data_IF_991945738572
#
_entry.id   IF_991945738572
#
_cell.length_a   1.000
_cell.length_b   1.000
_cell.length_c   1.000
_cell.angle_alpha   90.00
_cell.angle_beta   90.00
_cell.angle_gamma   90.00
#
_symmetry.space_group_name_H-M   'P 1'
#
loop_
_entity.id
_entity.type
_entity.pdbx_description
1 polymer ?
#
# COMPACT_ATOMS: atom_id res chain seq x y z
N UNK A 1 -10.33 16.27 29.10
CA UNK A 1 -10.59 16.20 27.49
C UNK A 1 -10.08 17.60 26.95
N UNK A 2 -9.06 17.40 25.62
CA UNK A 2 -9.22 18.96 25.22
C UNK A 2 -10.44 19.40 24.60
N UNK A 3 -10.83 20.62 24.53
CA UNK A 3 -11.65 21.66 24.16
C UNK A 3 -11.22 21.39 22.48
N UNK A 4 -13.10 21.62 21.68
CA UNK A 4 -12.93 21.62 20.04
C UNK A 4 -12.00 22.79 19.55
N UNK A 5 -11.70 23.64 20.34
CA UNK A 5 -10.63 24.50 19.84
C UNK A 5 -9.17 24.01 19.84
N UNK A 6 -8.64 23.58 21.22
CA UNK A 6 -7.49 22.91 20.97
C UNK A 6 -7.58 21.96 20.07
N UNK A 7 -8.14 20.92 19.98
CA UNK A 7 -7.79 20.27 19.10
C UNK A 7 -8.03 21.12 17.37
N UNK A 8 -8.90 22.05 16.76
CA UNK A 8 -8.70 22.63 15.84
C UNK A 8 -7.01 23.59 15.59
N UNK A 9 -6.75 24.15 16.62
CA UNK A 9 -5.33 24.88 17.04
C UNK A 9 -4.58 23.79 16.68
N UNK A 10 -4.12 22.70 17.33
CA UNK A 10 -3.24 21.31 17.25
C UNK A 10 -3.14 21.33 15.30
N UNK A 11 -4.58 20.69 14.75
CA UNK A 11 -4.46 20.41 13.79
C UNK A 11 -4.06 21.31 12.39
N UNK A 12 -4.88 23.05 12.69
CA UNK A 12 -3.80 23.47 12.25
C UNK A 12 -2.52 23.70 12.38
N UNK A 13 -2.02 23.97 13.06
CA UNK A 13 -0.53 23.58 13.58
C UNK A 13 0.08 22.67 12.70
N UNK A 14 -0.02 21.46 12.66
CA UNK A 14 0.24 20.46 12.06
C UNK A 14 0.36 20.38 10.85
N UNK A 15 -0.67 21.15 10.15
CA UNK A 15 -0.97 21.22 8.67
C UNK A 15 -0.17 22.63 7.92
N UNK A 16 0.41 23.05 9.04
CA UNK A 16 1.06 24.38 8.22
C UNK A 16 2.83 23.82 9.08
N UNK A 17 3.02 22.71 9.53
CA UNK A 17 4.24 21.77 9.83
C UNK A 17 4.71 21.06 8.51
N UNK A 18 3.37 20.31 8.45
CA UNK A 18 4.05 19.77 6.97
C UNK A 18 3.51 20.10 5.82
N UNK A 19 3.58 21.48 5.71
CA UNK A 19 3.74 22.44 4.79
C UNK A 19 4.83 23.07 4.69
N UNK A 20 5.39 23.40 5.76
CA UNK A 20 6.82 23.72 6.02
C UNK A 20 7.92 22.75 5.41
N UNK A 21 7.47 21.21 5.15
CA UNK A 21 8.34 20.42 5.14
C UNK A 21 8.62 19.56 6.11
N UNK A 22 8.03 19.73 6.80
CA UNK A 22 8.36 18.73 8.11
C UNK A 22 7.72 17.36 7.95
N UNK A 23 8.27 16.76 8.70
CA UNK A 23 8.01 15.08 8.52
C UNK A 23 6.68 14.58 9.11
N UNK A 24 5.55 14.32 8.29
CA UNK A 24 4.87 13.97 8.75
C UNK A 24 4.38 12.58 9.87
N UNK A 25 4.54 13.15 11.02
CA UNK A 25 4.76 11.71 11.82
C UNK A 25 3.32 10.28 11.42
N UNK A 26 2.46 10.99 11.32
CA UNK A 26 1.00 10.53 10.89
C UNK A 26 0.48 10.47 9.41
N UNK A 27 0.89 9.58 8.47
CA UNK A 27 0.44 9.46 7.22
C UNK A 27 -1.34 9.68 7.30
N UNK A 28 -1.69 10.84 6.55
CA UNK A 28 -2.96 11.27 6.00
C UNK A 28 -3.59 9.99 5.34
N UNK A 29 -5.14 9.82 5.55
CA UNK A 29 -5.27 8.58 4.81
C UNK A 29 -5.56 8.73 3.61
N UNK A 30 -5.44 10.07 2.54
CA UNK A 30 -5.69 9.66 1.28
C UNK A 30 -3.42 9.36 1.14
N UNK A 31 -2.39 10.06 1.87
CA UNK A 31 -1.54 9.30 1.47
C UNK A 31 -0.71 7.35 1.80
N UNK A 32 -2.01 7.26 2.69
CA UNK A 32 -1.76 5.99 2.91
C UNK A 32 -2.63 5.11 1.42
N UNK A 33 -3.92 5.55 0.86
CA UNK A 33 -4.35 5.39 0.00
C UNK A 33 -3.71 5.48 -1.57
N UNK A 34 -2.73 6.63 -1.94
CA UNK A 34 -1.68 6.44 -2.84
C UNK A 34 -0.48 5.65 -2.84
N UNK A 35 -0.04 5.30 -1.79
CA UNK A 35 1.10 3.98 -1.24
C UNK A 35 0.10 2.37 -1.49
N UNK A 36 -1.10 2.72 -1.69
CA UNK A 36 -1.19 1.14 -1.48
C UNK A 36 -1.16 0.34 -2.59
N UNK A 37 -1.02 -0.74 -3.25
CA UNK A 37 -0.23 -1.22 -4.39
C UNK A 37 -2.24 -1.51 -4.60
N UNK A 38 -2.06 -1.83 -5.90
CA UNK A 38 -3.45 -1.99 -6.60
C UNK A 38 -3.90 -3.62 -7.08
N UNK A 39 -2.50 -4.01 -6.80
CA UNK A 39 -2.80 -5.89 -6.71
C UNK A 39 -2.44 -5.79 -5.64
N UNK A 40 -3.79 -6.78 -5.06
CA UNK A 40 -3.79 -7.38 -3.58
C UNK A 40 -2.26 -8.60 -3.92
N UNK A 41 -2.41 -9.20 -2.72
CA UNK A 41 -1.60 -10.49 -2.56
C UNK A 41 -2.33 -11.94 -3.27
N UNK A 42 -3.50 -12.02 -3.29
CA UNK A 42 -3.64 -13.37 -3.96
C UNK A 42 -3.81 -12.91 -5.23
N UNK A 43 -3.62 -11.99 -5.86
CA UNK A 43 -3.91 -11.66 -7.40
C UNK A 43 -2.53 -11.71 -7.88
N UNK A 44 -1.56 -11.49 -7.50
CA UNK A 44 0.30 -11.66 -7.96
C UNK A 44 0.30 -13.33 -7.22
N UNK A 45 -0.18 -14.20 -6.87
CA UNK A 45 -0.11 -15.43 -6.19
C UNK A 45 -0.56 -16.06 -7.28
N UNK A 46 -1.82 -15.74 -8.16
CA UNK A 46 -2.69 -16.42 -9.35
C UNK A 46 -1.73 -16.23 -10.34
N UNK A 47 -0.81 -14.80 -10.83
CA UNK A 47 -0.05 -14.53 -11.77
C UNK A 47 1.36 -15.48 -11.56
N UNK A 48 1.81 -15.58 -10.19
CA UNK A 48 2.49 -16.36 -10.20
C UNK A 48 2.52 -17.89 -10.96
N UNK A 49 1.58 -18.42 -9.99
CA UNK A 49 1.17 -19.74 -10.41
C UNK A 49 0.85 -20.33 -11.40
N UNK A 50 0.44 -19.37 -12.30
CA UNK A 50 -0.10 -19.25 -13.56
C UNK A 50 1.45 -19.44 -14.63
N UNK A 51 2.47 -18.56 -14.58
CA UNK A 51 3.78 -18.19 -14.93
C UNK A 51 4.37 -19.56 -14.31
N UNK A 52 4.38 -19.88 -13.28
CA UNK A 52 5.26 -21.30 -13.22
C UNK A 52 4.84 -22.32 -13.34
N UNK A 53 3.77 -22.42 -13.05
CA UNK A 53 1.96 -23.70 -13.44
C UNK A 53 2.96 -23.89 -15.11
N UNK A 54 2.92 -23.04 -15.90
CA UNK A 54 3.08 -23.39 -16.92
C UNK A 54 4.16 -23.52 -17.41
N UNK A 55 5.33 -23.28 -17.14
CA UNK A 55 6.50 -24.47 -16.78
C UNK A 55 6.73 -25.46 -16.74
N UNK A 56 6.25 -26.04 -15.36
CA UNK A 56 5.96 -27.16 -14.61
C UNK A 56 5.19 -27.76 -15.73
N UNK A 57 4.16 -27.62 -16.15
CA UNK A 57 3.53 -28.46 -17.37
C UNK A 57 4.05 -28.81 -18.17
N UNK A 58 4.57 -28.07 -18.93
CA UNK A 58 5.45 -28.06 -20.25
C UNK A 58 6.69 -29.15 -19.85
N UNK A 59 7.29 -29.01 -18.70
CA UNK A 59 8.55 -29.74 -17.93
C UNK A 59 7.55 -31.33 -17.96
N UNK A 60 6.70 -31.32 -17.83
CA UNK A 60 6.18 -32.84 -17.37
C UNK A 60 5.55 -32.86 -18.75
N UNK A 61 4.79 -32.09 -19.85
CA UNK A 61 5.05 -32.71 -21.06
C UNK A 61 6.23 -33.12 -21.99
N UNK A 62 7.61 -32.29 -21.60
CA UNK A 62 8.45 -33.01 -22.00
C UNK A 62 9.21 -34.85 -21.76
N UNK A 63 9.46 -34.76 -20.34
CA UNK A 63 8.73 -35.58 -19.51
C UNK A 63 8.41 -37.01 -20.18
N UNK A 64 6.72 -36.69 -20.15
CA UNK A 64 5.87 -37.72 -19.78
C UNK A 64 5.38 -38.36 -21.11
N UNK A 65 5.33 -37.08 -22.52
CA UNK A 65 4.43 -37.16 -23.46
C UNK A 65 5.21 -36.55 -24.94
#
# INVERSE_FOLDING_TARGET
>A
MPTEFEMRKRNNKFANDVRAGKQATHQSRQDKLAKRSPLNLWALGVIVFVVIGGVVFELIKIIFL
#
